data_IF_722424330300
#
_entry.id   IF_722424330300
#
_cell.length_a   1.000
_cell.length_b   1.000
_cell.length_c   1.000
_cell.angle_alpha   90.00
_cell.angle_beta   90.00
_cell.angle_gamma   90.00
#
_symmetry.space_group_name_H-M   'P 1'
#
loop_
_entity.id
_entity.type
_entity.pdbx_description
1 polymer ?
#
# COMPACT_ATOMS: atom_id res chain seq x y z
N UNK A 1 2.87 -24.08 -4.24
CA UNK A 1 1.21 -23.31 -4.62
C UNK A 1 1.53 -22.28 -3.78
N UNK A 2 1.10 -21.00 -4.56
CA UNK A 2 1.04 -19.64 -4.39
C UNK A 2 -0.37 -19.96 -3.31
N UNK A 3 -0.17 -19.30 -2.21
CA UNK A 3 -1.48 -18.94 -1.06
C UNK A 3 -2.00 -17.90 -1.32
N UNK A 4 -3.28 -17.80 -0.98
CA UNK A 4 -3.49 -16.57 -1.62
C UNK A 4 -3.13 -15.80 -0.15
N UNK A 5 -3.55 -14.04 0.00
CA UNK A 5 -3.70 -13.55 0.87
C UNK A 5 -4.66 -13.33 1.35
N UNK A 6 -5.00 -12.96 2.64
CA UNK A 6 -6.67 -13.05 3.32
C UNK A 6 -6.36 -11.63 3.49
N UNK A 7 -7.44 -10.85 2.91
CA UNK A 7 -7.69 -9.41 2.93
C UNK A 7 -7.72 -8.85 4.70
N UNK A 8 -8.81 -9.28 5.16
CA UNK A 8 -9.06 -9.03 6.59
C UNK A 8 -7.89 -9.25 7.64
N UNK A 9 -7.01 -10.35 7.44
CA UNK A 9 -5.67 -10.50 7.93
C UNK A 9 -4.64 -9.23 7.92
N UNK A 10 -4.24 -8.86 6.30
CA UNK A 10 -3.59 -7.79 5.76
C UNK A 10 -4.18 -6.36 6.07
N UNK A 11 -5.33 -6.34 6.02
CA UNK A 11 -5.98 -5.10 6.48
C UNK A 11 -5.77 -5.35 8.16
N UNK A 12 -5.92 -5.84 8.95
CA UNK A 12 -5.82 -5.48 10.72
C UNK A 12 -4.57 -5.67 10.72
N UNK A 13 -3.44 -6.35 9.88
CA UNK A 13 -1.97 -5.75 10.32
C UNK A 13 -1.34 -4.54 9.69
N UNK A 14 -2.38 -3.81 8.69
CA UNK A 14 -1.43 -2.72 8.24
C UNK A 14 -2.38 -1.76 9.65
N UNK A 15 -4.03 -1.78 9.89
CA UNK A 15 -3.92 -0.97 10.93
C UNK A 15 -3.50 -1.03 11.81
N UNK A 16 -2.99 -1.96 12.40
CA UNK A 16 -2.13 -1.83 13.66
C UNK A 16 -0.65 -0.97 13.84
N UNK A 17 -0.35 -0.82 12.44
CA UNK A 17 0.92 0.25 12.12
C UNK A 17 0.44 1.20 12.39
N UNK A 18 0.64 2.00 13.68
CA UNK A 18 0.46 3.53 13.78
C UNK A 18 1.31 4.38 13.10
N UNK A 19 0.45 3.96 11.78
CA UNK A 19 1.55 5.18 10.14
C UNK A 19 0.41 6.46 10.66
N UNK A 20 0.76 7.35 11.49
CA UNK A 20 0.41 8.82 11.33
C UNK A 20 1.48 9.69 10.38
N UNK A 21 1.19 10.25 9.68
CA UNK A 21 1.84 11.26 8.68
C UNK A 21 2.44 11.76 9.87
N UNK A 22 4.43 11.76 9.79
CA UNK A 22 5.48 10.97 8.75
C UNK A 22 5.94 10.04 8.84
N UNK A 23 5.39 9.12 10.02
CA UNK A 23 5.52 7.73 10.51
C UNK A 23 5.13 6.64 9.36
N UNK A 24 5.83 5.93 9.04
CA UNK A 24 5.46 4.41 8.64
C UNK A 24 5.37 3.39 8.96
N UNK A 25 5.86 3.83 10.21
CA UNK A 25 5.58 2.67 11.50
C UNK A 25 6.01 0.59 10.47
N UNK A 26 6.44 0.77 9.78
CA UNK A 26 6.43 -0.72 9.02
C UNK A 26 5.56 -0.87 8.06
N UNK A 27 4.53 0.10 7.68
CA UNK A 27 3.18 -0.44 7.02
C UNK A 27 3.73 -0.54 6.02
N UNK A 28 4.90 -0.09 5.03
CA UNK A 28 5.35 0.09 3.68
C UNK A 28 5.76 -1.74 3.94
N UNK A 29 6.76 -2.09 4.63
CA UNK A 29 7.02 -3.12 5.14
C UNK A 29 6.48 -4.59 4.63
N UNK A 30 5.08 -4.37 5.51
CA UNK A 30 4.36 -5.22 5.44
C UNK A 30 3.67 -5.80 4.33
N UNK A 31 3.21 -4.38 3.03
CA UNK A 31 2.83 -4.48 1.90
C UNK A 31 3.81 -5.21 1.22
N UNK A 32 5.03 -4.67 1.31
CA UNK A 32 6.28 -5.30 0.41
C UNK A 32 6.35 -6.71 0.51
N UNK A 33 6.83 -7.36 1.77
CA UNK A 33 6.32 -8.37 2.47
C UNK A 33 5.51 -9.35 1.75
N UNK A 34 3.98 -8.88 1.85
CA UNK A 34 3.45 -9.80 1.03
C UNK A 34 3.15 -10.56 -0.30
N UNK A 35 3.62 -8.46 -0.83
CA UNK A 35 3.42 -8.69 -2.52
C UNK A 35 5.00 -9.26 -2.39
N UNK A 36 6.20 -9.35 -2.02
CA UNK A 36 7.27 -10.47 -2.65
C UNK A 36 6.84 -12.16 -2.07
N UNK A 37 6.13 -12.59 -1.16
CA UNK A 37 5.42 -13.61 -1.12
C UNK A 37 4.57 -14.13 -2.82
N UNK A 38 4.39 -13.03 -3.33
CA UNK A 38 3.43 -13.27 -4.65
C UNK A 38 4.19 -13.25 -6.01
N UNK A 39 5.28 -13.04 -5.35
CA UNK A 39 6.81 -13.15 -6.73
C UNK A 39 6.89 -11.61 -7.34
N UNK A 40 6.94 -10.28 -6.70
CA UNK A 40 6.93 -9.58 -6.89
C UNK A 40 8.35 -8.81 -6.87
N UNK A 41 9.10 -8.04 -7.55
CA UNK A 41 10.25 -7.63 -7.41
C UNK A 41 9.92 -6.05 -6.35
N UNK A 42 10.25 -5.93 -5.75
CA UNK A 42 9.79 -4.69 -4.85
C UNK A 42 10.60 -4.01 -4.60
N UNK A 43 10.50 -2.38 -4.75
CA UNK A 43 11.66 -1.38 -4.67
C UNK A 43 10.98 -0.45 -3.20
N UNK A 44 11.68 -0.58 -2.25
CA UNK A 44 11.23 0.69 -1.17
C UNK A 44 12.33 1.59 -1.28
N UNK A 45 12.26 2.99 -1.87
CA UNK A 45 12.29 4.58 -1.91
C UNK A 45 11.85 5.56 -0.56
N UNK A 46 13.14 6.06 -0.25
CA UNK A 46 12.87 6.88 0.90
C UNK A 46 13.31 8.21 0.34
N UNK A 47 13.17 9.26 0.63
CA UNK A 47 12.87 10.52 -0.35
C UNK A 47 12.97 11.71 0.91
N UNK A 48 13.27 12.66 1.15
CA UNK A 48 13.48 14.04 1.81
C UNK A 48 13.88 15.24 1.62
N UNK A 49 13.02 16.02 1.13
CA UNK A 49 13.13 17.48 0.61
C UNK A 49 13.41 18.19 2.17
N UNK A 50 14.10 19.58 1.46
CA UNK A 50 14.61 19.84 2.60
C UNK A 50 13.57 21.04 3.68
N UNK A 51 14.15 20.60 4.92
CA UNK A 51 12.85 20.76 5.84
C UNK A 51 11.72 20.41 5.95
N UNK A 52 11.44 19.06 5.07
CA UNK A 52 10.75 17.60 5.66
C UNK A 52 10.99 16.49 6.18
N UNK A 53 10.08 15.64 6.19
CA UNK A 53 10.48 14.31 6.82
C UNK A 53 10.66 13.50 5.72
N UNK A 54 11.77 12.54 6.10
CA UNK A 54 11.86 11.19 5.24
C UNK A 54 10.99 10.20 5.07
N UNK A 55 10.26 10.54 4.15
CA UNK A 55 9.30 8.99 3.73
C UNK A 55 9.38 7.59 2.86
N UNK A 56 8.64 6.94 3.37
CA UNK A 56 9.22 5.54 2.41
C UNK A 56 8.06 5.35 1.93
N UNK A 57 8.27 4.76 0.56
CA UNK A 57 7.46 4.80 -0.59
C UNK A 57 7.87 2.87 -1.22
N UNK A 58 6.90 2.47 -1.87
CA UNK A 58 7.60 1.23 -2.29
C UNK A 58 6.77 1.22 -3.75
N UNK A 59 7.49 1.19 -4.90
CA UNK A 59 7.22 0.32 -5.81
C UNK A 59 7.45 -1.04 -6.19
N UNK A 60 6.21 -1.66 -6.33
CA UNK A 60 6.62 -2.86 -7.01
C UNK A 60 6.66 -3.30 -8.13
N UNK A 61 6.58 -4.18 -8.67
CA UNK A 61 6.23 -4.81 -10.23
C UNK A 61 6.25 -6.67 -10.52
N UNK A 62 5.56 -7.11 -10.59
CA UNK A 62 5.25 -8.66 -11.39
C UNK A 62 4.90 -8.95 -12.97
N UNK A 63 5.58 -9.33 -13.59
CA UNK A 63 5.66 -9.63 -15.08
C UNK A 63 6.80 -8.58 -15.70
N UNK A 64 6.91 -8.35 -17.28
CA UNK A 64 8.19 -8.00 -18.05
C UNK A 64 7.12 -7.39 -19.27
N UNK A 65 5.70 -7.42 -19.28
CA UNK A 65 5.30 -7.09 -20.62
C UNK A 65 4.54 -5.67 -20.22
N UNK A 66 4.25 -5.11 -21.41
CA UNK A 66 2.50 -4.24 -21.41
C UNK A 66 1.27 -4.70 -21.78
N UNK A 67 0.28 -4.57 -21.39
CA UNK A 67 0.20 -3.28 -20.46
C UNK A 67 0.74 -3.39 -19.03
N UNK A 68 0.99 -2.77 -18.38
CA UNK A 68 1.32 -2.44 -16.88
C UNK A 68 0.31 -1.87 -16.25
N UNK A 69 -0.61 -2.44 -15.56
CA UNK A 69 -1.51 -2.19 -14.65
C UNK A 69 -1.14 -1.65 -13.06
N UNK A 70 -1.12 -0.77 -12.56
CA UNK A 70 -0.68 -0.20 -11.82
C UNK A 70 -1.64 -0.06 -10.37
N UNK A 71 -1.68 -0.49 -9.45
CA UNK A 71 -2.57 0.24 -7.73
C UNK A 71 -1.56 1.34 -7.20
N UNK A 72 -2.28 2.49 -6.75
CA UNK A 72 -2.00 3.59 -6.27
C UNK A 72 -3.00 3.33 -5.41
N UNK A 73 -1.80 4.01 -4.11
CA UNK A 73 -2.55 4.27 -2.80
C UNK A 73 -1.35 4.90 -1.60
N UNK A 74 -1.65 4.82 -0.64
CA UNK A 74 -1.23 5.47 0.67
C UNK A 74 -0.98 4.16 1.87
N UNK A 75 -0.10 4.59 2.79
CA UNK A 75 -0.39 3.86 4.15
C UNK A 75 0.18 4.90 5.15
N UNK A 76 0.07 5.74 4.95
CA UNK A 76 0.19 6.68 6.13
C UNK A 76 -1.53 7.04 6.61
N UNK A 77 -1.85 7.73 7.35
CA UNK A 77 -3.23 8.20 7.77
C UNK A 77 -3.23 9.27 8.76
N UNK A 78 -4.10 10.00 8.91
CA UNK A 78 -4.43 11.20 9.93
C UNK A 78 -4.39 11.03 11.15
N UNK A 79 -3.87 11.92 12.55
CA UNK A 79 -4.37 11.67 13.80
C UNK A 79 -5.48 10.97 13.80
N UNK A 80 -5.67 10.33 14.82
CA UNK A 80 -6.92 9.86 15.23
C UNK A 80 -8.16 10.91 16.10
N UNK A 81 -7.44 11.77 15.78
CA UNK A 81 -8.49 12.64 16.68
C UNK A 81 -8.71 12.54 18.22
N UNK A 82 -9.76 13.08 18.78
CA UNK A 82 -10.58 12.00 20.39
C UNK A 82 -10.40 11.04 20.62
N UNK A 83 -9.59 10.30 21.63
CA UNK A 83 -9.96 8.53 21.56
C UNK A 83 -10.82 8.25 22.22
N UNK A 84 -11.63 9.65 23.09
CA UNK A 84 -13.09 9.61 23.75
C UNK A 84 -13.79 8.62 22.76
N UNK A 85 -14.30 9.12 21.40
CA UNK A 85 -14.95 9.55 20.46
C UNK A 85 -14.48 7.97 20.06
N UNK A 86 -13.66 7.25 20.41
CA UNK A 86 -13.45 6.05 19.77
C UNK A 86 -14.21 4.81 20.46
N UNK A 87 -14.67 3.62 19.77
CA UNK A 87 -15.63 2.63 20.57
C UNK A 87 -14.70 1.44 21.01
N UNK A 88 -13.46 1.14 20.04
CA UNK A 88 -12.25 0.91 20.28
C UNK A 88 -10.82 1.34 19.93
N UNK A 89 -9.69 0.66 20.42
CA UNK A 89 -8.51 1.06 19.66
C UNK A 89 -8.65 1.26 18.44
N UNK A 90 -8.24 2.63 17.64
CA UNK A 90 -7.88 3.52 16.47
C UNK A 90 -7.19 2.30 15.92
N UNK A 91 -6.00 1.42 16.33
CA UNK A 91 -4.87 1.12 16.21
C UNK A 91 -5.11 -0.44 16.06
N UNK A 92 -6.01 -1.40 17.14
CA UNK A 92 -6.09 -2.25 17.63
C UNK A 92 -6.91 -3.42 16.19
N UNK A 93 -7.13 -3.21 15.15
CA UNK A 93 -7.54 -3.63 14.07
C UNK A 93 -8.82 -5.07 14.44
N UNK A 94 -9.61 -3.81 15.21
CA UNK A 94 -10.63 -5.07 15.80
C UNK A 94 -12.13 -5.34 15.11
N UNK A 95 -12.75 -6.35 14.95
CA UNK A 95 -13.73 -6.78 13.68
C UNK A 95 -14.18 -6.90 15.20
N UNK A 96 -15.91 -6.05 14.72
CA UNK A 96 -17.17 -5.69 15.54
C UNK A 96 -18.16 -5.76 14.80
N UNK A 97 -19.02 -6.60 15.14
CA UNK A 97 -20.24 -6.30 14.13
C UNK A 97 -20.05 -6.50 12.73
N UNK A 98 -19.38 -8.13 12.58
CA UNK A 98 -19.00 -7.81 10.93
C UNK A 98 -17.97 -6.79 10.29
N UNK A 99 -17.67 -5.70 10.78
CA UNK A 99 -17.06 -4.80 10.31
C UNK A 99 -15.44 -4.45 11.39
N UNK A 100 -14.57 -4.28 10.33
CA UNK A 100 -13.21 -4.35 10.67
C UNK A 100 -13.26 -2.59 10.97
N UNK A 101 -12.71 -2.36 12.45
CA UNK A 101 -12.63 -0.80 13.09
C UNK A 101 -11.43 -0.18 13.17
N UNK A 102 -11.23 0.70 12.74
CA UNK A 102 -10.14 1.26 12.87
C UNK A 102 -9.61 2.52 11.89
N UNK A 103 -8.11 3.10 12.59
CA UNK A 103 -8.12 4.70 11.81
C UNK A 103 -7.31 3.75 10.52
N UNK A 104 -7.79 4.40 9.19
CA UNK A 104 -7.08 4.00 7.98
C UNK A 104 -7.96 2.75 7.71
N UNK A 105 -8.51 2.23 8.20
CA UNK A 105 -9.49 0.80 7.25
C UNK A 105 -10.23 1.47 6.35
N UNK A 106 -10.85 2.61 6.03
CA UNK A 106 -11.38 3.14 4.90
C UNK A 106 -10.84 3.76 4.04
N UNK A 107 -9.54 4.53 4.57
CA UNK A 107 -8.62 5.64 3.38
C UNK A 107 -7.92 5.60 4.62
N UNK A 108 -6.46 4.34 3.47
CA UNK A 108 -7.13 3.48 2.34
C UNK A 108 -6.42 2.28 2.84
N UNK A 109 -6.11 1.51 3.82
CA UNK A 109 -5.36 0.13 4.21
C UNK A 109 -6.41 -0.34 4.20
N UNK A 110 -7.48 -0.69 3.56
CA UNK A 110 -8.23 -1.72 3.17
C UNK A 110 -8.57 -2.43 1.90
N UNK A 111 -8.60 -0.92 1.17
CA UNK A 111 -8.58 -1.28 -0.52
C UNK A 111 -6.97 -1.50 -0.95
N UNK A 112 -5.82 -1.42 -0.05
CA UNK A 112 -4.70 -1.79 -0.71
C UNK A 112 -4.64 -3.50 0.37
N UNK A 113 -5.10 -4.08 0.80
CA UNK A 113 -5.62 -4.93 1.87
C UNK A 113 -6.24 -5.85 0.62
N UNK A 114 -7.46 -5.14 0.15
CA UNK A 114 -8.70 -5.68 -0.69
C UNK A 114 -7.48 -6.12 -2.30
N UNK A 115 -6.90 -5.23 -2.93
CA UNK A 115 -6.18 -5.40 -3.84
C UNK A 115 -4.85 -6.48 -4.00
N UNK A 116 -4.09 -6.52 -2.70
CA UNK A 116 -3.22 -7.47 -2.75
C UNK A 116 -4.07 -8.88 -2.50
N UNK A 117 -5.08 -9.02 -2.00
CA UNK A 117 -5.83 -10.44 -2.04
C UNK A 117 -6.32 -10.75 -3.44
N UNK A 118 -6.86 -9.76 -4.49
CA UNK A 118 -7.24 -9.74 -5.62
C UNK A 118 -6.36 -10.42 -6.43
N UNK A 119 -5.27 -9.76 -6.36
CA UNK A 119 -3.79 -9.88 -7.35
C UNK A 119 -3.45 -11.23 -6.74
N UNK A 120 -3.63 -11.33 -6.04
CA UNK A 120 -3.11 -13.05 -5.34
C UNK A 120 -4.16 -14.31 -5.20
N UNK A 121 -5.60 -14.16 -5.97
CA UNK A 121 -6.38 -14.73 -6.42
C UNK A 121 -5.90 -15.36 -8.36
N UNK A 122 -5.69 -13.98 -8.84
CA UNK A 122 -5.43 -13.69 -9.70
C UNK A 122 -4.29 -14.42 -10.23
N UNK A 123 -3.09 -14.26 -9.45
CA UNK A 123 -1.88 -14.78 -9.95
C UNK A 123 -2.01 -16.39 -9.87
N UNK A 124 -3.02 -17.14 -8.78
CA UNK A 124 -3.31 -18.64 -8.27
C UNK A 124 -4.22 -18.64 -9.66
N UNK A 125 -4.46 -18.59 -10.09
CA UNK A 125 -5.55 -18.91 -11.37
C UNK A 125 -4.73 -18.67 -12.91
N UNK A 126 -3.53 -17.88 -13.18
CA UNK A 126 -3.21 -17.27 -14.15
C UNK A 126 -1.42 -17.60 -13.57
N UNK A 127 -1.18 -18.64 -14.68
CA UNK A 127 0.44 -18.78 -14.50
C UNK A 127 1.11 -18.18 -14.77
N UNK A 128 0.34 -17.47 -15.79
CA UNK A 128 0.94 -16.39 -17.05
C UNK A 128 0.88 -15.50 -17.26
N UNK A 129 1.01 -14.27 -16.72
CA UNK A 129 0.98 -12.56 -16.97
C UNK A 129 1.11 -12.32 -18.72
N UNK A 130 -0.08 -12.05 -18.94
CA UNK A 130 0.36 -11.05 -20.86
C UNK A 130 0.43 -9.71 -20.26
N UNK A 131 1.38 -9.74 -19.74
CA UNK A 131 1.69 -8.12 -19.27
C UNK A 131 2.43 -7.96 -17.75
N UNK A 132 1.86 -6.53 -17.03
CA UNK A 132 2.55 -6.66 -15.51
C UNK A 132 1.50 -6.12 -14.84
N UNK A 133 1.55 -6.17 -13.28
CA UNK A 133 0.95 -6.00 -12.30
C UNK A 133 1.78 -5.06 -11.45
N UNK A 134 1.81 -4.02 -11.34
CA UNK A 134 2.22 -2.94 -10.14
C UNK A 134 1.78 -2.85 -8.91
N UNK A 135 2.20 -2.11 -7.85
CA UNK A 135 1.76 -1.23 -7.24
C UNK A 135 2.85 0.12 -7.00
N UNK A 136 2.22 1.10 -6.68
CA UNK A 136 2.87 2.73 -6.21
C UNK A 136 2.47 3.03 -5.27
N UNK A 137 2.71 2.43 -3.60
CA UNK A 137 2.03 2.82 -2.12
C UNK A 137 3.34 3.85 -1.77
N UNK A 138 2.76 5.15 -1.37
CA UNK A 138 3.58 6.13 -0.28
C UNK A 138 3.15 5.83 0.89
N UNK A 139 3.96 6.73 1.34
CA UNK A 139 3.70 7.12 3.01
C UNK A 139 3.51 8.65 3.41
N UNK A 140 3.27 9.68 2.02
CA UNK A 140 3.02 11.05 2.32
C UNK A 140 2.05 11.32 1.52
N UNK A 141 0.53 10.96 1.51
CA UNK A 141 -0.56 11.38 1.13
C UNK A 141 -1.01 12.40 2.12
N UNK A 142 -1.48 12.05 3.11
CA UNK A 142 -2.34 12.75 3.87
C UNK A 142 -2.27 14.25 4.31
N UNK A 143 -0.57 14.65 4.24
CA UNK A 143 -0.71 16.31 4.44
C UNK A 143 0.28 16.79 3.16
N UNK A 144 1.27 16.65 3.36
CA UNK A 144 2.50 17.53 2.70
C UNK A 144 2.63 16.90 0.99
N UNK A 145 2.87 15.68 0.64
CA UNK A 145 2.52 14.97 -0.43
C UNK A 145 4.19 15.11 -1.20
N UNK A 146 5.29 15.60 -0.79
CA UNK A 146 6.56 16.39 -1.38
C UNK A 146 7.32 15.36 -1.54
N UNK A 147 6.98 14.17 -0.70
CA UNK A 147 8.03 13.36 -0.63
C UNK A 147 7.65 11.35 -1.12
N UNK A 148 6.28 11.92 -1.56
CA UNK A 148 5.15 10.89 -1.74
C UNK A 148 5.31 10.20 -3.23
N UNK A 149 4.00 10.24 -4.07
CA UNK A 149 4.12 9.49 -5.33
C UNK A 149 4.50 10.64 -6.29
N UNK A 150 5.04 11.82 -6.07
CA UNK A 150 5.70 12.49 -7.12
C UNK A 150 7.15 12.04 -7.34
N UNK A 151 7.35 11.85 -6.43
CA UNK A 151 9.15 11.32 -5.87
C UNK A 151 8.82 9.96 -6.68
N UNK A 152 8.35 9.16 -6.40
CA UNK A 152 8.52 7.83 -6.83
C UNK A 152 8.07 7.86 -8.57
N UNK A 153 7.21 8.41 -8.69
CA UNK A 153 6.52 8.57 -10.80
C UNK A 153 8.12 9.73 -10.93
N UNK A 154 8.83 10.53 -10.62
CA UNK A 154 9.77 10.79 -11.14
C UNK A 154 11.53 9.78 -11.57
N UNK A 155 11.19 9.00 -10.32
CA UNK A 155 12.15 8.02 -10.09
C UNK A 155 11.70 6.79 -11.24
N UNK A 156 10.41 6.83 -11.64
CA UNK A 156 10.01 5.83 -12.42
C UNK A 156 10.63 6.21 -13.74
N UNK A 157 10.13 7.17 -14.35
CA UNK A 157 10.76 8.11 -15.16
C UNK A 157 12.14 8.05 -15.76
N UNK A 158 12.39 8.68 -15.10
CA UNK A 158 14.16 8.31 -14.92
C UNK A 158 14.71 6.64 -15.61
N UNK A 159 14.27 5.89 -14.83
CA UNK A 159 14.16 3.89 -15.13
C UNK A 159 13.40 4.03 -16.40
N UNK A 160 12.41 4.82 -17.31
CA UNK A 160 11.96 4.48 -18.72
C UNK A 160 10.65 3.23 -18.14
N UNK A 161 10.46 3.39 -16.49
CA UNK A 161 9.36 2.36 -16.22
C UNK A 161 8.23 3.09 -16.76
N UNK A 162 7.65 2.19 -17.50
CA UNK A 162 5.91 2.87 -18.21
C UNK A 162 4.72 2.21 -17.28
N UNK A 163 3.84 2.81 -16.92
CA UNK A 163 2.62 2.72 -15.79
C UNK A 163 1.85 2.93 -17.18
N UNK A 164 0.67 1.55 -17.84
CA UNK A 164 -0.10 2.27 -18.93
C UNK A 164 -1.44 2.50 -18.50
N UNK A 165 -2.10 1.82 -17.25
CA UNK A 165 -3.02 2.02 -16.39
C UNK A 165 -2.88 2.08 -15.32
N UNK A 166 -3.87 3.27 -14.29
CA UNK A 166 -3.54 3.23 -12.65
C UNK A 166 -5.31 3.25 -12.04
N UNK A 167 -5.26 2.61 -11.27
CA UNK A 167 -6.23 2.49 -10.41
C UNK A 167 -5.81 3.26 -9.25
N UNK A 168 -6.62 4.30 -8.64
CA UNK A 168 -6.61 4.59 -7.54
C UNK A 168 -7.22 3.99 -6.49
N UNK A 169 -7.30 3.56 -5.39
CA UNK A 169 -7.59 2.74 -4.31
C UNK A 169 -9.13 3.89 -3.18
N UNK A 170 -8.95 4.82 -3.45
CA UNK A 170 -9.19 5.39 -2.61
C UNK A 170 -10.70 5.80 -2.52
#
# INVERSE_FOLDING_TARGET
MLKTINEVSLAKDLVKCQSVTPKDDGAINIVAKNLKKLGFKCQIMEFQEKGTAKIKNLYARIGKGSPNFCFAGHTDVVPVGDLKSWTVNPFGGVIKNQKLIGRGVSDMKGSIACFVSAVSEFLKKNKKLKGSISFLITGDEETVAINGTQKVIEKLIQKKEKIDFCIVGE
#
